data_IF_759460033114
#
_entry.id   IF_759460033114
#
_cell.length_a   1.000
_cell.length_b   1.000
_cell.length_c   1.000
_cell.angle_alpha   90.00
_cell.angle_beta   90.00
_cell.angle_gamma   90.00
#
_symmetry.space_group_name_H-M   'P 1'
#
loop_
_entity.id
_entity.type
_entity.pdbx_description
1 polymer ?
#
# COMPACT_ATOMS: atom_id res chain seq x y z
N UNK A 1 0.31 -14.68 -14.72
CA UNK A 1 0.10 -13.96 -13.18
C UNK A 1 0.45 -15.41 -12.16
N UNK A 2 1.17 -15.00 -11.76
CA UNK A 2 1.75 -15.96 -10.34
C UNK A 2 1.95 -15.45 -9.30
N UNK A 3 0.43 -14.86 -9.05
CA UNK A 3 0.48 -14.46 -7.41
C UNK A 3 0.54 -15.68 -6.71
N UNK A 4 -0.14 -17.09 -6.68
CA UNK A 4 -0.53 -17.73 -5.90
C UNK A 4 -0.57 -18.91 -6.69
N UNK A 5 0.49 -19.41 -8.26
CA UNK A 5 0.24 -20.26 -8.77
C UNK A 5 1.11 -21.55 -8.30
N UNK A 6 1.75 -21.62 -7.37
CA UNK A 6 1.99 -22.90 -6.59
C UNK A 6 1.43 -23.10 -5.36
N UNK A 7 0.71 -24.36 -5.34
CA UNK A 7 -0.41 -24.87 -4.18
C UNK A 7 0.35 -24.87 -3.02
N UNK A 8 -0.20 -24.71 -1.97
CA UNK A 8 -0.39 -25.17 -0.92
C UNK A 8 1.18 -25.77 -0.07
N UNK A 9 2.38 -24.92 -0.40
CA UNK A 9 3.25 -25.01 0.36
C UNK A 9 3.66 -23.92 1.27
N UNK A 10 2.47 -24.43 2.53
CA UNK A 10 2.90 -23.62 4.00
C UNK A 10 4.64 -23.23 3.86
N UNK A 11 4.72 -22.47 3.22
CA UNK A 11 6.48 -21.71 3.58
C UNK A 11 6.51 -20.82 4.69
N UNK A 12 7.36 -21.16 5.76
CA UNK A 12 7.69 -20.64 6.91
C UNK A 12 7.95 -18.81 6.14
N UNK A 13 7.13 -17.91 6.31
CA UNK A 13 7.43 -16.81 6.11
C UNK A 13 8.82 -15.76 6.65
N UNK A 14 9.69 -16.85 7.67
CA UNK A 14 10.94 -16.61 7.64
C UNK A 14 12.09 -17.02 6.89
N UNK A 15 11.76 -17.76 5.81
CA UNK A 15 12.58 -18.80 4.56
C UNK A 15 12.32 -17.90 3.67
N UNK A 16 11.32 -16.80 3.68
CA UNK A 16 11.34 -15.89 2.14
C UNK A 16 12.37 -15.04 2.32
N UNK A 17 13.20 -15.19 1.11
CA UNK A 17 14.34 -13.91 1.22
C UNK A 17 13.51 -12.46 1.02
N UNK A 18 14.07 -11.63 1.65
CA UNK A 18 13.35 -10.03 1.72
C UNK A 18 13.31 -9.79 0.08
N UNK A 19 14.20 -10.01 -0.82
CA UNK A 19 13.84 -9.60 -2.33
C UNK A 19 12.62 -10.35 -3.40
N UNK A 20 12.66 -11.78 -2.41
CA UNK A 20 11.66 -12.55 -2.81
C UNK A 20 9.78 -12.11 -1.89
N UNK A 21 10.22 -12.06 -1.36
CA UNK A 21 9.00 -11.15 -0.47
C UNK A 21 8.53 -9.68 -0.82
N UNK A 22 9.82 -8.66 -1.00
CA UNK A 22 9.64 -7.80 -1.98
C UNK A 22 9.03 -7.48 -3.40
N UNK A 23 9.07 -8.70 -4.00
CA UNK A 23 8.12 -9.09 -5.60
C UNK A 23 6.50 -9.30 -5.33
N UNK A 24 6.43 -10.43 -4.26
CA UNK A 24 5.28 -10.83 -3.58
C UNK A 24 4.78 -9.21 -3.35
N UNK A 25 5.06 -8.22 -2.43
CA UNK A 25 4.40 -7.21 -1.81
C UNK A 25 4.12 -6.30 -3.19
N UNK A 26 4.77 -6.01 -4.33
CA UNK A 26 4.81 -5.54 -4.83
C UNK A 26 3.63 -5.73 -6.55
N UNK A 27 3.25 -7.29 -6.61
CA UNK A 27 2.62 -7.89 -7.26
C UNK A 27 1.41 -7.36 -6.30
N UNK A 28 0.62 -7.63 -5.07
CA UNK A 28 0.05 -7.52 -4.32
C UNK A 28 -0.44 -5.94 -4.51
N UNK A 29 0.34 -5.20 -4.43
CA UNK A 29 0.13 -4.13 -4.32
C UNK A 29 -0.61 -3.50 -5.63
N UNK A 30 -0.02 -4.31 -6.99
CA UNK A 30 -1.00 -3.77 -8.02
C UNK A 30 -1.66 -4.67 -8.13
N UNK A 31 -2.15 -5.52 -8.01
CA UNK A 31 -3.59 -6.68 -7.93
C UNK A 31 -4.09 -6.51 -7.05
N UNK A 32 -4.32 -6.28 -5.62
CA UNK A 32 -5.10 -6.13 -4.33
C UNK A 32 -6.60 -5.56 -4.33
N UNK A 33 -7.74 -5.56 -4.59
CA UNK A 33 -9.28 -5.50 -4.69
C UNK A 33 -10.01 -5.72 -2.93
N UNK A 34 -10.26 -4.88 -2.97
CA UNK A 34 -11.58 -5.03 -1.58
C UNK A 34 -12.39 -6.04 -2.07
N UNK A 35 -13.22 -6.38 -0.97
CA UNK A 35 -14.44 -7.49 -1.25
C UNK A 35 -15.31 -7.14 -2.32
N UNK A 36 -16.08 -5.89 -2.61
CA UNK A 36 -16.88 -5.68 -3.64
C UNK A 36 -15.91 -5.25 -4.99
N UNK A 37 -15.17 -5.98 -5.07
CA UNK A 37 -14.26 -6.03 -6.29
C UNK A 37 -13.44 -3.96 -6.55
N UNK A 38 -14.20 -3.08 -5.45
CA UNK A 38 -13.77 -2.07 -5.67
C UNK A 38 -12.10 -1.91 -5.79
N UNK A 39 -11.55 -0.52 -5.93
CA UNK A 39 -10.16 -0.50 -5.84
C UNK A 39 -10.17 0.42 -3.99
N UNK A 40 -8.85 0.08 -3.23
CA UNK A 40 -8.56 0.46 -2.49
C UNK A 40 -8.40 2.02 -2.14
N UNK A 41 -8.63 2.94 -1.48
CA UNK A 41 -7.99 4.46 -0.60
C UNK A 41 -6.60 4.14 -0.95
N UNK A 42 -6.41 5.20 -1.20
CA UNK A 42 -4.38 5.36 -1.20
C UNK A 42 -3.99 4.87 0.31
N UNK A 43 -4.59 5.81 1.35
CA UNK A 43 -4.13 5.37 2.61
C UNK A 43 -4.76 3.98 3.44
N UNK A 44 -5.89 3.53 3.11
CA UNK A 44 -6.59 2.06 3.27
C UNK A 44 -5.35 0.62 2.52
N UNK A 45 -5.04 1.33 1.25
CA UNK A 45 -3.85 0.69 0.35
C UNK A 45 -2.75 0.81 1.62
N UNK A 46 -1.88 1.71 1.96
CA UNK A 46 -1.26 1.66 2.49
C UNK A 46 -1.35 1.12 3.95
N UNK A 47 -1.92 1.28 4.96
CA UNK A 47 -2.53 0.45 6.14
C UNK A 47 -2.36 -0.61 6.30
N UNK A 48 -3.33 -1.61 4.70
CA UNK A 48 -3.07 -2.75 4.84
C UNK A 48 -1.48 -3.16 4.17
N UNK A 49 -0.79 -2.54 3.55
CA UNK A 49 0.43 -2.80 3.30
C UNK A 49 1.48 -2.92 5.10
N UNK A 50 1.47 -1.88 5.76
CA UNK A 50 1.60 -1.59 6.88
C UNK A 50 1.36 -2.99 8.00
N UNK A 51 0.22 -3.62 7.53
CA UNK A 51 -0.28 -4.45 8.74
C UNK A 51 0.93 -6.07 8.70
N UNK A 52 1.48 -6.21 7.50
CA UNK A 52 2.21 -7.13 7.27
C UNK A 52 3.52 -7.53 8.35
N UNK A 53 3.86 -6.02 8.68
CA UNK A 53 4.96 -5.64 9.65
C UNK A 53 4.72 -6.54 11.19
N UNK A 54 3.56 -6.89 11.17
CA UNK A 54 3.08 -7.52 12.62
C UNK A 54 3.52 -9.04 12.75
N UNK A 55 2.70 -9.90 11.31
CA UNK A 55 2.93 -11.18 11.08
C UNK A 55 4.70 -11.02 11.21
N UNK A 56 5.50 -10.40 10.19
CA UNK A 56 6.77 -10.45 10.27
C UNK A 56 7.55 -10.43 11.30
N UNK A 57 7.20 -9.21 12.33
CA UNK A 57 7.91 -9.26 13.93
C UNK A 57 7.18 -10.66 14.52
N UNK A 58 6.46 -11.07 13.95
CA UNK A 58 6.09 -12.41 15.60
C UNK A 58 6.93 -13.77 14.39
N UNK A 59 6.74 -13.27 13.48
CA UNK A 59 8.01 -14.75 12.74
C UNK A 59 9.37 -14.26 12.45
N UNK A 60 10.14 -13.53 13.92
CA UNK A 60 11.20 -12.13 13.84
C UNK A 60 11.97 -12.11 12.55
N UNK A 61 11.11 -11.85 11.46
CA UNK A 61 11.65 -11.77 10.11
C UNK A 61 12.51 -10.08 10.36
N UNK A 62 13.76 -10.50 9.83
CA UNK A 62 14.92 -9.32 10.07
C UNK A 62 14.39 -7.80 9.72
N UNK A 63 13.78 -7.52 8.83
CA UNK A 63 13.52 -6.53 7.70
C UNK A 63 11.93 -6.15 7.76
N UNK A 64 11.63 -4.74 8.22
CA UNK A 64 10.07 -4.06 8.21
C UNK A 64 10.35 -3.60 6.85
N UNK A 65 8.67 -3.57 6.22
CA UNK A 65 8.39 -3.45 4.59
C UNK A 65 8.31 -1.77 4.70
N UNK A 66 8.07 -1.01 5.48
CA UNK A 66 8.48 0.46 5.08
C UNK A 66 9.09 0.84 5.39
N UNK A 67 10.17 0.52 5.96
CA UNK A 67 11.67 1.43 6.55
C UNK A 67 12.85 0.70 5.66
N UNK A 68 13.01 -0.31 5.70
CA UNK A 68 13.79 -1.07 5.17
C UNK A 68 14.49 -1.09 3.35
N UNK A 69 15.52 -0.92 2.68
CA UNK A 69 16.20 -1.00 1.78
C UNK A 69 15.58 -1.63 0.64
N UNK A 70 15.26 -3.28 0.76
CA UNK A 70 14.88 -4.25 0.10
C UNK A 70 13.71 -4.02 -0.37
N UNK A 71 12.88 -2.96 0.13
CA UNK A 71 11.10 -3.22 0.14
C UNK A 71 11.48 -1.43 -0.21
N UNK A 72 12.01 -1.23 -1.22
CA UNK A 72 11.97 0.13 -1.86
C UNK A 72 11.13 0.49 -3.35
N UNK A 73 11.14 -1.11 -3.75
CA UNK A 73 10.02 -1.17 -5.17
C UNK A 73 9.20 -1.31 -4.91
N UNK A 74 8.60 -1.68 -3.36
CA UNK A 74 7.35 -1.73 -2.86
C UNK A 74 6.63 -0.58 -2.63
N UNK A 75 7.31 0.46 -2.09
CA UNK A 75 7.46 1.27 -1.32
C UNK A 75 7.08 2.58 -2.85
N UNK A 76 8.04 2.05 -4.02
CA UNK A 76 7.66 2.94 -5.25
C UNK A 76 6.46 2.59 -5.95
N UNK A 77 6.12 1.15 -5.76
CA UNK A 77 5.23 0.82 -6.21
C UNK A 77 3.55 1.22 -5.77
N UNK A 78 4.12 1.39 -4.02
CA UNK A 78 2.24 2.09 -3.73
C UNK A 78 2.51 3.61 -3.92
N UNK A 79 3.34 4.01 -3.86
CA UNK A 79 3.34 5.54 -4.99
C UNK A 79 2.75 5.71 -6.41
N UNK A 80 3.41 4.65 -6.86
CA UNK A 80 2.71 4.86 -8.27
C UNK A 80 1.06 4.49 -7.80
N UNK A 81 0.80 3.28 -7.72
CA UNK A 81 -0.30 3.00 -7.04
C UNK A 81 -1.37 4.07 -6.59
N UNK A 82 -0.95 4.78 -5.41
CA UNK A 82 -1.62 5.94 -4.85
C UNK A 82 -2.03 6.85 -5.87
N UNK A 83 -0.95 7.36 -6.51
CA UNK A 83 -0.96 8.48 -7.80
C UNK A 83 -2.61 8.02 -8.63
N UNK A 84 -1.91 7.10 -9.11
CA UNK A 84 -3.04 6.14 -9.85
C UNK A 84 -4.60 6.46 -9.01
N UNK A 85 -4.84 5.93 -8.23
CA UNK A 85 -6.16 5.87 -7.80
C UNK A 85 -6.48 7.05 -7.46
N UNK A 86 -5.89 8.61 -6.37
CA UNK A 86 -6.48 9.72 -6.91
C UNK A 86 -6.56 10.11 -8.16
N UNK A 87 -6.04 9.84 -9.15
CA UNK A 87 -6.60 10.58 -10.58
C UNK A 87 -7.83 9.82 -10.89
N UNK A 88 -7.59 8.67 -10.92
CA UNK A 88 -8.51 7.65 -11.39
C UNK A 88 -10.15 8.32 -10.48
N UNK A 89 -10.18 9.03 -8.95
CA UNK A 89 -11.19 9.13 -8.31
C UNK A 89 -11.27 10.75 -8.55
N UNK A 90 -10.65 11.39 -9.28
CA UNK A 90 -11.09 12.81 -9.71
C UNK A 90 -11.92 13.05 -11.26
N UNK A 91 -10.98 12.11 -12.02
CA UNK A 91 -12.04 11.60 -13.12
C UNK A 91 -13.24 11.14 -13.30
N UNK A 92 -13.41 10.26 -11.80
CA UNK A 92 -14.72 9.87 -11.86
C UNK A 92 -15.91 10.60 -10.91
N UNK A 93 -15.51 11.73 -11.60
CA UNK A 93 -16.80 12.36 -10.49
C UNK A 93 -17.60 13.25 -11.67
N UNK A 94 -18.72 12.22 -11.98
CA UNK A 94 -19.50 12.45 -12.88
C UNK A 94 -20.79 13.91 -12.73
N UNK A 95 -20.85 13.81 -11.25
CA UNK A 95 -21.45 15.33 -10.63
C UNK A 95 -20.36 16.10 -9.65
N UNK A 96 -19.37 17.02 -10.64
CA UNK A 96 -18.52 18.09 -9.88
C UNK A 96 -19.26 18.82 -9.60
N UNK A 97 -19.99 18.90 -8.33
CA UNK A 97 -20.55 20.28 -7.48
C UNK A 97 -19.31 21.57 -8.14
N UNK A 98 -19.94 22.61 -8.51
CA UNK A 98 -18.90 23.59 -8.46
C UNK A 98 -18.39 23.98 -7.72
N UNK A 99 -17.05 24.38 -8.23
CA UNK A 99 -15.81 24.90 -7.57
C UNK A 99 -16.18 26.02 -6.51
N UNK A 100 -16.17 25.58 -4.97
CA UNK A 100 -16.13 26.80 -4.77
C UNK A 100 -14.33 27.33 -4.55
N UNK A 101 -14.15 28.53 -4.69
CA UNK A 101 -13.07 29.33 -5.16
C UNK A 101 -12.08 29.33 -4.02
N UNK A 102 -10.69 29.92 -4.68
CA UNK A 102 -9.64 30.03 -4.16
C UNK A 102 -9.63 30.47 -2.51
N UNK A 103 -8.80 29.96 -1.67
CA UNK A 103 -9.49 30.19 -0.04
C UNK A 103 -9.70 29.16 0.62
N UNK A 104 -8.59 29.00 1.49
CA UNK A 104 -8.24 28.43 2.61
C UNK A 104 -7.43 27.32 1.99
N UNK A 105 -6.48 27.13 1.52
CA UNK A 105 -5.14 26.18 1.73
C UNK A 105 -4.41 26.75 2.95
N UNK A 106 -4.67 26.56 4.30
CA UNK A 106 -3.45 26.31 5.53
C UNK A 106 -4.00 25.96 6.69
N UNK A 107 -4.31 24.98 6.93
CA UNK A 107 -4.51 24.45 8.45
C UNK A 107 -3.15 24.00 8.39
N UNK A 108 -2.21 24.40 8.80
CA UNK A 108 -0.63 23.86 8.94
C UNK A 108 -0.38 22.41 9.98
N UNK A 109 0.29 21.51 9.93
CA UNK A 109 0.77 20.98 11.00
C UNK A 109 1.48 21.25 12.06
N UNK A 110 0.71 20.91 13.20
CA UNK A 110 0.96 21.61 14.75
C UNK A 110 0.03 21.07 15.07
N UNK A 111 -0.29 20.14 15.90
CA UNK A 111 0.54 19.76 17.88
C UNK A 111 0.29 18.01 17.96
N UNK A 112 1.35 17.92 18.45
CA UNK A 112 1.38 17.19 19.81
C UNK A 112 2.69 16.63 20.28
N UNK A 113 3.58 17.86 19.96
CA UNK A 113 5.15 17.03 21.01
C UNK A 113 4.85 17.74 22.37
N UNK A 114 4.86 17.10 23.28
CA UNK A 114 5.05 17.15 25.00
C UNK A 114 4.45 15.71 25.32
#
# INVERSE_FOLDING_TARGET
MAFMKEENQKRNLEEIRPKQLNGFLVEFIIFVRRKDGDEFKPLSLRGLLSSFNRPLKACKYPMIVMEDLEFVQTRKALEARSKQLNKERKSNKPNAAEAKTDGEVSILNMENLL
#
